data_IF_063803018152
#
_entry.id   IF_063803018152
#
_cell.length_a   1.000
_cell.length_b   1.000
_cell.length_c   1.000
_cell.angle_alpha   90.00
_cell.angle_beta   90.00
_cell.angle_gamma   90.00
#
_symmetry.space_group_name_H-M   'P 1'
#
loop_
_entity.id
_entity.type
_entity.pdbx_description
1 polymer ?
#
# COMPACT_ATOMS: atom_id res chain seq x y z
N UNK A 1 -16.18 -2.13 29.56
CA UNK A 1 -15.58 -1.50 29.18
C UNK A 1 -15.27 -2.20 27.89
N UNK A 2 -15.46 -2.40 26.90
CA UNK A 2 -15.05 -2.92 25.53
C UNK A 2 -16.04 -2.36 24.26
N UNK A 3 -15.71 -0.90 23.83
CA UNK A 3 -16.73 -0.58 22.57
C UNK A 3 -15.58 0.41 21.80
N UNK A 4 -14.29 0.27 22.08
CA UNK A 4 -13.70 1.43 20.76
C UNK A 4 -12.84 1.11 19.82
N UNK A 5 -12.68 -0.69 19.59
CA UNK A 5 -11.91 -0.81 18.74
C UNK A 5 -12.90 -1.11 17.46
N UNK A 6 -14.09 -0.73 17.62
CA UNK A 6 -15.22 -0.91 16.15
C UNK A 6 -15.52 -0.15 15.86
N UNK A 7 -15.35 1.41 16.07
CA UNK A 7 -15.62 2.61 15.51
C UNK A 7 -14.05 3.01 14.95
N UNK A 8 -13.03 2.90 15.48
CA UNK A 8 -11.59 2.62 14.91
C UNK A 8 -11.59 2.15 13.35
N UNK A 9 -11.98 0.55 13.53
CA UNK A 9 -11.66 -0.16 12.00
C UNK A 9 -12.44 0.58 11.37
N UNK A 10 -13.95 0.77 11.45
CA UNK A 10 -14.61 1.51 10.50
C UNK A 10 -14.56 2.53 10.16
N UNK A 11 -13.93 3.40 10.80
CA UNK A 11 -12.81 4.49 10.11
C UNK A 11 -11.64 4.05 9.36
N UNK A 12 -10.92 3.32 9.65
CA UNK A 12 -9.87 2.39 8.93
C UNK A 12 -10.46 2.41 7.65
N UNK A 13 -11.44 1.50 7.56
CA UNK A 13 -11.88 0.86 5.98
C UNK A 13 -12.54 2.00 5.56
N UNK A 14 -13.27 2.92 5.91
CA UNK A 14 -13.87 4.23 5.10
C UNK A 14 -12.98 5.05 4.78
N UNK A 15 -12.11 5.20 5.23
CA UNK A 15 -10.53 5.89 4.83
C UNK A 15 -9.82 5.14 3.75
N UNK A 16 -9.72 3.79 3.66
CA UNK A 16 -9.22 3.01 2.85
C UNK A 16 -9.70 3.25 2.03
N UNK A 17 -11.12 3.05 1.57
CA UNK A 17 -11.93 3.18 0.48
C UNK A 17 -12.28 3.80 -0.15
N UNK A 18 -12.14 5.53 0.72
CA UNK A 18 -11.81 7.10 -0.22
C UNK A 18 -10.57 6.88 -1.01
N UNK A 19 -9.13 6.44 -1.03
CA UNK A 19 -8.00 6.45 -1.16
C UNK A 19 -8.17 5.56 -1.82
N UNK A 20 -9.20 4.39 -2.43
CA UNK A 20 -9.16 3.79 -3.02
C UNK A 20 -9.68 4.57 -4.81
N UNK A 21 -10.55 5.10 -3.86
CA UNK A 21 -11.49 5.52 -5.04
C UNK A 21 -10.71 6.79 -5.64
N UNK A 22 -9.52 7.98 -4.91
CA UNK A 22 -8.80 8.43 -5.25
C UNK A 22 -7.70 7.85 -6.10
N UNK A 23 -7.03 7.09 -5.84
CA UNK A 23 -5.85 5.97 -6.69
C UNK A 23 -6.61 5.57 -7.95
N UNK A 24 -7.95 5.10 -8.12
CA UNK A 24 -8.56 5.08 -9.16
C UNK A 24 -8.98 6.17 -10.34
N UNK A 25 -9.13 7.47 -9.70
CA UNK A 25 -9.32 8.49 -10.54
C UNK A 25 -8.02 9.37 -10.53
N UNK A 26 -7.13 8.74 -10.16
CA UNK A 26 -5.41 9.47 -10.33
C UNK A 26 -5.24 8.63 -11.94
N UNK A 27 -5.61 7.39 -11.69
CA UNK A 27 -4.71 6.56 -12.73
C UNK A 27 -5.68 6.92 -14.23
N UNK A 28 -7.07 7.44 -13.82
CA UNK A 28 -8.02 7.61 -14.64
C UNK A 28 -7.60 8.88 -15.32
N UNK A 29 -8.16 9.86 -14.85
CA UNK A 29 -8.15 11.59 -15.16
C UNK A 29 -6.68 12.02 -14.49
N UNK A 30 -6.27 11.56 -14.08
CA UNK A 30 -4.64 12.21 -12.98
C UNK A 30 -5.09 13.25 -12.23
N UNK A 31 -3.87 13.09 -11.33
CA UNK A 31 -4.17 13.65 -9.74
C UNK A 31 -4.75 15.39 -9.97
N UNK A 32 -4.39 15.97 -10.67
CA UNK A 32 -4.68 17.52 -11.05
C UNK A 32 -6.26 17.97 -11.09
N UNK A 33 -6.63 16.57 -12.24
CA UNK A 33 -8.11 16.57 -12.43
C UNK A 33 -9.32 16.20 -11.41
N UNK A 34 -8.88 15.58 -10.49
CA UNK A 34 -9.83 14.62 -9.69
C UNK A 34 -10.28 16.04 -8.53
N UNK A 35 -11.31 15.62 -8.10
CA UNK A 35 -11.67 16.65 -7.22
C UNK A 35 -12.25 16.05 -5.99
N UNK A 36 -12.69 16.54 -4.98
CA UNK A 36 -12.83 15.71 -3.65
C UNK A 36 -14.95 15.20 -4.04
N UNK A 37 -15.40 16.13 -4.68
CA UNK A 37 -16.81 15.71 -5.57
C UNK A 37 -16.57 14.39 -6.46
N UNK A 38 -15.21 14.20 -7.02
CA UNK A 38 -15.40 13.09 -8.03
C UNK A 38 -15.90 12.00 -7.12
N UNK A 39 -14.21 12.12 -6.12
CA UNK A 39 -14.05 10.62 -5.21
C UNK A 39 -14.95 10.78 -4.38
N UNK A 40 -15.80 11.47 -3.32
CA UNK A 40 -17.11 11.28 -2.66
C UNK A 40 -18.29 10.21 -3.96
N UNK A 41 -18.39 10.69 -5.38
CA UNK A 41 -19.19 9.86 -6.15
C UNK A 41 -18.93 8.39 -6.82
N UNK A 42 -17.40 8.20 -6.43
CA UNK A 42 -17.06 7.00 -7.01
C UNK A 42 -17.07 5.89 -5.49
N UNK A 43 -16.61 6.46 -4.36
CA UNK A 43 -16.72 6.10 -2.84
C UNK A 43 -18.19 6.11 -2.64
N UNK A 44 -19.60 6.36 -3.13
CA UNK A 44 -20.80 6.53 -2.38
C UNK A 44 -20.82 6.84 -1.40
N UNK A 45 -20.15 7.83 -0.94
CA UNK A 45 -19.94 8.81 -0.01
C UNK A 45 -20.47 10.75 -0.45
N UNK A 46 -20.75 11.77 0.49
CA UNK A 46 -20.87 12.99 0.12
C UNK A 46 -19.35 13.23 0.03
N UNK A 47 -19.76 14.83 -0.39
CA UNK A 47 -18.53 15.40 0.24
C UNK A 47 -18.22 15.82 1.39
N UNK A 48 -19.04 16.45 2.23
CA UNK A 48 -19.49 16.34 3.41
C UNK A 48 -18.93 15.16 4.31
N UNK A 49 -19.09 13.63 3.71
CA UNK A 49 -18.56 12.44 4.09
C UNK A 49 -17.31 12.11 4.19
N UNK A 50 -16.59 13.00 3.28
CA UNK A 50 -15.07 12.66 3.21
C UNK A 50 -14.32 13.60 4.28
N UNK A 51 -15.09 14.68 4.42
CA UNK A 51 -14.46 15.86 5.25
C UNK A 51 -14.47 15.41 6.64
N UNK A 52 -15.59 14.68 6.77
CA UNK A 52 -14.71 14.39 8.82
C UNK A 52 -14.37 13.40 8.60
N UNK A 53 -13.70 12.37 8.25
CA UNK A 53 -12.77 11.44 7.83
C UNK A 53 -11.25 12.28 7.35
N UNK A 54 -11.15 12.79 6.48
CA UNK A 54 -10.04 13.61 6.08
C UNK A 54 -9.95 15.16 6.07
N UNK A 55 -9.51 15.93 6.54
CA UNK A 55 -10.22 17.22 7.30
C UNK A 55 -9.34 17.75 6.06
N UNK A 56 -8.50 17.65 5.42
CA UNK A 56 -8.26 18.12 4.23
C UNK A 56 -8.05 17.42 3.04
N UNK A 57 -7.63 17.99 1.39
CA UNK A 57 -7.79 17.34 0.59
C UNK A 57 -6.34 16.72 0.23
N UNK A 58 -5.27 17.47 1.28
CA UNK A 58 -4.07 17.10 1.47
C UNK A 58 -4.05 15.54 2.05
N UNK A 59 -4.88 15.24 3.29
CA UNK A 59 -5.15 14.35 3.58
C UNK A 59 -5.10 13.28 3.10
N UNK A 60 -6.06 13.45 1.99
CA UNK A 60 -6.07 12.28 1.13
C UNK A 60 -4.86 11.97 0.23
N UNK A 61 -4.08 12.76 -0.25
CA UNK A 61 -2.71 12.64 -1.11
C UNK A 61 -1.82 11.77 -0.47
N UNK A 62 -1.81 12.88 1.55
CA UNK A 62 -1.03 11.78 2.02
C UNK A 62 -1.00 10.40 2.30
N UNK A 63 -2.42 10.07 2.32
CA UNK A 63 -2.68 8.82 2.75
C UNK A 63 -2.33 7.65 1.00
N UNK A 64 -2.67 8.57 -0.42
CA UNK A 64 -2.36 7.61 -0.99
C UNK A 64 -1.20 7.52 -1.35
N UNK A 65 -0.11 8.50 -1.03
CA UNK A 65 1.42 8.53 -1.09
C UNK A 65 1.87 7.13 -0.32
N UNK A 66 1.77 7.32 1.25
CA UNK A 66 2.12 6.12 2.10
C UNK A 66 1.11 4.71 1.54
N UNK A 67 -0.11 4.51 0.96
CA UNK A 67 0.01 3.27 0.62
C UNK A 67 0.59 3.14 -0.71
N UNK A 68 1.08 3.58 -1.33
CA UNK A 68 2.21 3.54 -2.49
C UNK A 68 3.28 3.40 -2.06
N UNK A 69 3.42 3.76 -1.35
CA UNK A 69 5.12 3.96 -0.50
C UNK A 69 5.03 2.07 0.07
N UNK A 70 4.11 2.08 1.03
CA UNK A 70 4.09 0.72 1.85
C UNK A 70 3.90 -0.41 1.16
N UNK A 71 3.22 0.16 -0.55
CA UNK A 71 2.56 -1.23 -1.57
C UNK A 71 4.17 -1.43 -1.92
N UNK A 72 4.93 -0.43 -2.25
CA UNK A 72 6.32 -0.59 -2.84
C UNK A 72 7.48 -1.27 -2.35
N UNK A 73 7.64 -0.80 -0.85
CA UNK A 73 8.81 -1.63 0.43
C UNK A 73 7.98 -2.85 0.30
N UNK A 74 6.91 -3.18 0.51
CA UNK A 74 6.25 -4.72 1.05
C UNK A 74 6.69 -5.52 -0.78
N UNK A 75 6.41 -5.04 -1.67
CA UNK A 75 7.26 -6.15 -3.03
C UNK A 75 8.49 -5.98 -3.02
N UNK A 76 9.64 -4.98 -2.48
CA UNK A 76 10.79 -4.88 -2.12
C UNK A 76 11.15 -6.28 -1.65
N UNK A 77 10.64 -5.94 -0.27
CA UNK A 77 11.33 -7.22 0.79
C UNK A 77 10.97 -8.46 0.65
N UNK A 78 9.69 -8.37 -0.15
CA UNK A 78 9.13 -9.66 -0.82
C UNK A 78 10.49 -10.50 -1.63
N UNK A 79 10.28 -9.47 -2.82
CA UNK A 79 11.80 -10.04 -3.75
C UNK A 79 12.98 -9.71 -3.12
N UNK A 80 13.29 -9.33 -1.95
CA UNK A 80 14.74 -9.47 -1.43
C UNK A 80 14.38 -10.73 -0.78
N UNK A 81 13.37 -10.99 -0.02
CA UNK A 81 13.34 -12.67 0.81
C UNK A 81 13.39 -14.05 -0.34
N UNK A 82 12.73 -14.00 -1.23
CA UNK A 82 12.70 -14.72 -2.52
C UNK A 82 14.20 -14.71 -3.25
N UNK A 83 14.60 -13.67 -3.71
CA UNK A 83 16.27 -13.79 -4.19
C UNK A 83 17.25 -14.25 -3.42
N UNK A 84 17.05 -14.08 -2.08
CA UNK A 84 17.74 -14.47 -1.36
C UNK A 84 18.04 -16.24 -1.17
N UNK A 85 17.01 -17.18 -1.92
CA UNK A 85 17.40 -18.18 -2.07
C UNK A 85 17.93 -18.73 -3.11
N UNK A 86 18.17 -17.86 -4.13
CA UNK A 86 19.30 -18.14 -5.26
C UNK A 86 20.75 -17.70 -5.34
N UNK A 87 21.13 -17.55 -4.23
CA UNK A 87 22.29 -16.85 -3.59
C UNK A 87 22.96 -18.17 -2.96
N UNK A 88 22.59 -19.01 -2.64
CA UNK A 88 22.95 -19.90 -1.67
C UNK A 88 23.31 -21.36 -2.77
N UNK A 89 24.42 -20.82 -3.29
CA UNK A 89 24.81 -22.25 -4.04
C UNK A 89 26.50 -21.84 -3.49
N UNK A 90 26.83 -22.01 -2.22
CA UNK A 90 28.07 -22.75 -2.25
C UNK A 90 28.12 -24.03 -2.89
N UNK A 91 28.38 -24.27 -4.09
CA UNK A 91 29.18 -25.07 -4.97
C UNK A 91 30.65 -25.36 -4.07
N UNK A 92 30.87 -25.72 -2.73
CA UNK A 92 32.19 -26.59 -2.71
C UNK A 92 31.75 -27.63 -2.55
N UNK A 93 31.89 -28.50 -3.29
CA UNK A 93 32.47 -29.70 -3.79
C UNK A 93 34.10 -30.08 -2.72
N UNK A 94 34.02 -31.01 -2.16
CA UNK A 94 35.35 -31.06 -1.28
C UNK A 94 36.29 -31.83 -1.42
N UNK A 95 35.73 -32.89 -2.73
CA UNK A 95 36.45 -34.03 -3.44
C UNK A 95 37.20 -33.95 -3.97
N UNK A 96 38.43 -33.09 -4.26
CA UNK A 96 39.18 -32.74 -5.22
C UNK A 96 40.45 -32.90 -4.08
N UNK A 97 40.61 -33.99 -3.30
CA UNK A 97 41.83 -34.68 -2.88
C UNK A 97 41.84 -36.00 -3.02
N UNK A 98 41.79 -36.18 -4.48
CA UNK A 98 42.42 -37.60 -4.93
C UNK A 98 43.88 -37.57 -4.77
N UNK A 99 44.26 -38.79 -4.11
CA UNK A 99 45.17 -39.66 -5.05
C UNK A 99 46.45 -39.19 -5.95
N UNK A 100 47.52 -38.57 -5.13
CA UNK A 100 48.60 -38.28 -6.09
C UNK A 100 49.43 -38.49 -4.65
N UNK A 101 50.55 -39.38 -4.45
CA UNK A 101 51.65 -39.71 -3.87
C UNK A 101 51.61 -40.21 -2.32
#
# INVERSE_FOLDING_TARGET
MQELTGDHAKSARTVRRIVQAALHLYREIGHKKTTVADIARISSMSSANIYRFLEARQAVEDFVVKQLLEETANAATETARNGGSALSRPGRDPQSRRSAQ
#
